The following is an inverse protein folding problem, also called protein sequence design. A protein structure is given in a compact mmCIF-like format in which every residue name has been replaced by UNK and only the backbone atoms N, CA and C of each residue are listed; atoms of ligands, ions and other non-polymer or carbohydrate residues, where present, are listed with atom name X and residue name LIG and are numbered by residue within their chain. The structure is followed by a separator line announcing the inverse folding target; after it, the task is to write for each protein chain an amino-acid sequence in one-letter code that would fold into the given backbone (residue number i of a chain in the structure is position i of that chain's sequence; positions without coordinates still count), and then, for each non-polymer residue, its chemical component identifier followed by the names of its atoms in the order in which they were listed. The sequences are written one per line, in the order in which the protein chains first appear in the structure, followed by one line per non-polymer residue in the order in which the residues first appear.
data_IF_436168957372
#
_entry.id   IF_436168957372
#
_cell.length_a   1.000
_cell.length_b   1.000
_cell.length_c   1.000
_cell.angle_alpha   90.00
_cell.angle_beta   90.00
_cell.angle_gamma   90.00
#
_symmetry.space_group_name_H-M   'P 1'
#
loop_
_entity.id
_entity.type
_entity.pdbx_description
1 polymer ?
#
# COMPACT_ATOMS: atom_id res chain seq x y z
N UNK A 1 9.78 9.24 4.91
CA UNK A 1 10.70 8.75 4.17
C UNK A 1 10.42 9.09 2.43
N UNK A 2 11.72 9.54 2.12
CA UNK A 2 11.47 9.81 0.76
C UNK A 2 11.41 8.25 -0.46
N UNK A 3 10.35 8.10 -1.15
CA UNK A 3 10.55 7.19 -1.97
C UNK A 3 11.67 6.66 -2.73
N UNK A 4 12.06 5.51 -2.88
CA UNK A 4 13.50 5.27 -3.69
C UNK A 4 12.86 4.16 -4.64
N UNK A 5 12.45 5.01 -6.06
CA UNK A 5 12.02 3.90 -7.10
C UNK A 5 13.17 3.21 -7.95
N UNK A 6 14.21 3.96 -7.98
CA UNK A 6 15.64 3.40 -8.30
C UNK A 6 15.87 2.11 -7.61
N UNK A 7 15.39 1.98 -6.02
CA UNK A 7 15.81 0.73 -5.11
C UNK A 7 15.03 -0.29 -5.37
N UNK A 8 13.48 0.30 -5.66
CA UNK A 8 12.15 -0.76 -6.02
C UNK A 8 12.55 -1.40 -6.64
N UNK A 9 12.68 -0.73 -7.68
CA UNK A 9 13.32 -1.38 -9.10
C UNK A 9 14.14 -2.67 -9.63
N UNK A 10 14.96 -2.58 -8.74
CA UNK A 10 16.04 -3.44 -8.65
C UNK A 10 15.87 -4.99 -8.92
N UNK A 11 14.54 -5.87 -7.92
CA UNK A 11 14.03 -7.23 -8.55
C UNK A 11 12.49 -6.91 -8.92
N UNK A 12 12.53 -7.70 -9.61
CA UNK A 12 10.88 -8.17 -9.66
C UNK A 12 10.84 -9.72 -9.49
N UNK A 13 10.03 -9.90 -8.81
CA UNK A 13 9.22 -11.42 -8.35
C UNK A 13 8.26 -12.08 -8.84
N UNK A 14 8.36 -13.25 -9.26
CA UNK A 14 6.95 -13.86 -9.94
C UNK A 14 6.41 -14.29 -8.89
N UNK A 15 4.78 -13.95 -8.66
CA UNK A 15 3.87 -14.25 -7.28
C UNK A 15 3.96 -16.12 -7.56
N UNK A 16 4.34 -16.76 -6.71
CA UNK A 16 4.75 -18.18 -6.62
C UNK A 16 3.11 -18.68 -6.40
N UNK A 17 2.01 -18.88 -6.08
CA UNK A 17 0.92 -18.91 -6.07
C UNK A 17 -0.16 -17.82 -6.81
N UNK A 18 0.19 -17.67 -8.15
CA UNK A 18 -1.07 -16.57 -8.66
C UNK A 18 -2.32 -16.50 -8.69
N UNK A 19 -2.89 -17.65 -8.21
CA UNK A 19 -4.41 -18.13 -8.22
C UNK A 19 -4.66 -18.30 -6.87
N UNK A 20 -3.93 -17.72 -6.19
CA UNK A 20 -4.43 -18.00 -4.42
C UNK A 20 -4.40 -16.61 -4.15
N UNK A 21 -6.15 -17.16 -3.94
CA UNK A 21 -7.18 -15.57 -3.31
C UNK A 21 -6.60 -14.83 -1.93
N UNK A 22 -5.59 -13.69 -1.72
CA UNK A 22 -5.40 -13.17 -0.71
C UNK A 22 -6.47 -12.04 0.02
N UNK A 23 -6.31 -12.13 1.24
CA UNK A 23 -6.89 -10.80 1.83
C UNK A 23 -5.91 -10.42 2.60
N UNK A 24 -5.32 -8.99 2.33
CA UNK A 24 -4.41 -8.49 3.13
C UNK A 24 -5.09 -7.79 4.49
N UNK A 25 -4.51 -8.39 5.57
CA UNK A 25 -4.75 -7.97 6.63
C UNK A 25 -4.59 -6.70 7.24
N UNK A 26 -3.28 -5.71 6.38
CA UNK A 26 -3.10 -4.67 7.47
C UNK A 26 -2.41 -3.76 5.82
N UNK A 27 -2.90 -2.42 5.56
CA UNK A 27 -2.13 -1.09 5.17
C UNK A 27 -2.01 -0.40 5.81
N UNK A 28 -1.36 0.34 5.44
CA UNK A 28 -1.57 1.92 6.08
C UNK A 28 -1.88 2.80 4.82
N UNK A 29 -2.72 4.04 4.73
CA UNK A 29 -2.63 5.13 4.02
C UNK A 29 -1.77 6.60 4.40
N UNK A 30 -1.63 7.34 3.84
CA UNK A 30 -1.10 8.71 4.02
C UNK A 30 -0.69 9.60 3.25
N UNK A 31 -1.14 10.96 3.51
CA UNK A 31 -0.24 11.64 2.82
C UNK A 31 0.40 12.47 3.43
N UNK A 32 1.82 12.62 3.30
CA UNK A 32 2.85 13.66 4.13
C UNK A 32 4.04 13.90 3.19
N UNK A 33 4.84 15.09 3.40
CA UNK A 33 5.30 15.88 2.72
C UNK A 33 6.81 14.60 2.27
N UNK A 34 6.82 14.63 1.03
CA UNK A 34 7.74 13.76 0.44
C UNK A 34 7.82 11.87 0.99
N UNK A 35 6.60 11.53 1.43
CA UNK A 35 6.13 10.04 1.24
C UNK A 35 4.65 10.54 1.57
N UNK A 36 4.38 9.58 0.24
CA UNK A 36 2.72 9.76 0.16
C UNK A 36 2.42 8.15 -0.14
N UNK A 37 1.38 7.86 0.36
CA UNK A 37 1.24 6.39 0.02
C UNK A 37 -0.37 6.47 -0.13
N UNK A 38 -0.99 6.57 -0.57
CA UNK A 38 -2.54 6.27 -1.02
C UNK A 38 -2.86 5.04 -2.40
N UNK A 39 -4.49 5.42 -2.93
CA UNK A 39 -5.09 4.13 -2.97
C UNK A 39 -4.32 3.77 -4.48
N UNK A 40 -3.68 4.94 -4.94
CA UNK A 40 -3.05 4.50 -6.25
C UNK A 40 -1.60 3.23 -5.99
N UNK A 41 -0.91 4.20 -5.23
CA UNK A 41 0.02 3.02 -4.79
C UNK A 41 -0.21 1.79 -4.47
N UNK A 42 -1.07 1.70 -3.21
CA UNK A 42 -2.02 0.31 -3.04
C UNK A 42 -1.98 -0.15 -3.90
N UNK A 43 -3.05 -0.32 -5.08
CA UNK A 43 -3.32 -0.79 -6.04
C UNK A 43 -2.28 -1.22 -7.04
N UNK A 44 -1.58 -0.74 -7.35
CA UNK A 44 -0.34 -1.23 -8.19
C UNK A 44 0.93 -1.70 -7.46
N UNK A 45 0.91 -2.33 -6.02
CA UNK A 45 1.75 -2.91 -5.53
C UNK A 45 0.94 -4.36 -5.38
N UNK A 46 0.06 -4.28 -4.80
CA UNK A 46 -1.44 -5.80 -5.05
C UNK A 46 -1.43 -5.88 -6.72
N UNK A 47 -1.13 -5.15 -7.68
CA UNK A 47 -1.85 -6.00 -9.00
C UNK A 47 -0.75 -7.16 -9.25
N UNK A 48 0.48 -7.31 -8.92
CA UNK A 48 1.11 -8.88 -8.82
C UNK A 48 0.25 -10.07 -8.81
N UNK A 49 -0.38 -9.72 -7.36
CA UNK A 49 -1.00 -10.76 -6.76
C UNK A 49 -2.34 -10.67 -6.72
N UNK A 50 -3.28 -11.56 -6.12
CA UNK A 50 -4.77 -11.90 -6.36
C UNK A 50 -5.85 -11.66 -5.20
N UNK A 51 -4.92 -10.42 -4.26
CA UNK A 51 -5.88 -9.65 -3.27
C UNK A 51 -7.50 -9.44 -4.05
N UNK A 52 -8.29 -9.54 -2.65
CA UNK A 52 -9.79 -9.72 -3.15
C UNK A 52 -10.08 -8.61 -2.29
N UNK A 53 -9.48 -8.74 -1.18
CA UNK A 53 -9.79 -7.63 -0.06
C UNK A 53 -8.98 -6.77 0.61
N UNK A 54 -8.77 -6.23 1.19
CA UNK A 54 -7.62 -4.91 2.31
C UNK A 54 -8.31 -5.04 3.51
N UNK A 55 -7.76 -4.68 4.71
CA UNK A 55 -8.05 -3.63 5.94
C UNK A 55 -7.25 -3.06 6.10
N UNK A 56 -7.84 -1.27 5.63
CA UNK A 56 -6.69 0.00 6.12
C UNK A 56 -6.78 -0.17 7.92
N UNK A 57 -5.58 0.17 8.35
CA UNK A 57 -5.53 0.21 9.68
C UNK A 57 -4.85 1.78 10.04
N UNK A 58 -5.59 2.64 10.71
CA UNK A 58 -5.43 3.96 11.35
C UNK A 58 -4.10 3.93 11.21
N UNK A 59 -3.21 4.81 11.65
CA UNK A 59 -1.68 5.21 11.01
C UNK A 59 -1.56 6.85 11.57
N UNK A 60 -2.41 7.68 12.64
CA UNK A 60 -2.50 8.78 12.50
C UNK A 60 -2.04 9.82 11.19
N UNK A 61 -2.57 9.41 10.02
CA UNK A 61 -2.74 10.19 9.12
C UNK A 61 -4.40 10.67 8.81
N UNK A 62 -4.38 11.72 8.00
CA UNK A 62 -6.05 12.15 7.67
C UNK A 62 -6.74 12.69 8.51
N UNK A 63 -6.39 12.69 10.06
CA UNK A 63 -6.88 13.48 11.53
C UNK A 63 -7.81 14.61 11.19
N UNK A 64 -9.50 14.44 11.62
CA UNK A 64 -9.97 15.66 11.63
C UNK A 64 -9.36 16.88 11.81
N UNK A 65 -9.01 18.16 11.54
CA UNK A 65 -8.41 18.86 11.52
C UNK A 65 -9.23 19.92 13.07
N UNK A 66 -10.48 19.65 13.20
CA UNK A 66 -10.80 19.89 14.33
C UNK A 66 -12.44 19.18 15.01
N UNK A 67 -13.02 18.96 15.93
CA UNK A 67 -14.01 18.45 16.49
C UNK A 67 -13.80 16.52 16.94
N UNK A 68 -14.57 15.98 17.55
CA UNK A 68 -14.51 14.94 17.22
C UNK A 68 -14.42 14.36 15.82
#
# INVERSE_FOLDING_TARGET
MVLNDEWLQQVEEEALEPDLPILDPHHHLWDRPGNRYMLEELVADIAPHRVRQTVFIECTSMYRRSGP
#
